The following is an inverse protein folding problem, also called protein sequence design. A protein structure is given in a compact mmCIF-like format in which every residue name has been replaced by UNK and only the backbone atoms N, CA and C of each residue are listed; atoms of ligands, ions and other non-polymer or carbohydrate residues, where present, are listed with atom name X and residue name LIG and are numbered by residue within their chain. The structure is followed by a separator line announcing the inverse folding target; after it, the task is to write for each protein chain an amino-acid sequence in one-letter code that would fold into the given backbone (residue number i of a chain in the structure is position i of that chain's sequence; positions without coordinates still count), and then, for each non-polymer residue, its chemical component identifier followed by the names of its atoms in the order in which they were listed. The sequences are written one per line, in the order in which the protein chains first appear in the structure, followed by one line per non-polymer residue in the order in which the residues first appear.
data_IF_829085986828
#
_entry.id   IF_829085986828
#
_cell.length_a   1.000
_cell.length_b   1.000
_cell.length_c   1.000
_cell.angle_alpha   90.00
_cell.angle_beta   90.00
_cell.angle_gamma   90.00
#
_symmetry.space_group_name_H-M   'P 1'
#
loop_
_entity.id
_entity.type
_entity.pdbx_description
1 polymer ?
#
# COMPACT_ATOMS: atom_id res chain seq x y z
N UNK A 1 1.15 16.40 -13.23
CA UNK A 1 0.28 15.61 -12.87
C UNK A 1 -0.60 16.04 -11.28
N UNK A 2 -1.90 16.26 -10.97
CA UNK A 2 -2.43 16.21 -9.84
C UNK A 2 -2.45 14.80 -8.76
N UNK A 3 -1.98 15.13 -7.93
CA UNK A 3 -1.93 13.97 -6.80
C UNK A 3 -3.26 13.29 -6.44
N UNK A 4 -3.39 12.08 -6.51
CA UNK A 4 -4.67 11.18 -6.20
C UNK A 4 -5.05 11.09 -4.56
N UNK A 5 -5.59 11.01 -4.32
CA UNK A 5 -5.68 11.22 -2.90
C UNK A 5 -7.49 10.46 -2.81
N UNK A 6 -7.54 9.42 -1.69
CA UNK A 6 -8.36 8.29 -1.25
C UNK A 6 -8.80 8.81 -0.27
N UNK A 7 -10.01 9.22 0.82
CA UNK A 7 -10.43 9.01 1.67
C UNK A 7 -11.39 8.19 2.31
N UNK A 8 -11.44 7.63 3.50
CA UNK A 8 -12.39 6.57 4.02
C UNK A 8 -13.46 7.19 3.85
N UNK A 9 -14.53 6.53 4.50
CA UNK A 9 -16.16 6.91 4.24
C UNK A 9 -16.31 7.64 5.25
N UNK A 10 -15.78 7.74 6.39
CA UNK A 10 -15.76 8.94 7.63
C UNK A 10 -14.81 10.22 7.03
N UNK A 11 -14.06 9.97 6.52
CA UNK A 11 -12.53 11.13 5.96
C UNK A 11 -11.85 11.32 6.71
N UNK A 12 -11.51 10.21 7.99
CA UNK A 12 -10.69 10.63 8.81
C UNK A 12 -8.88 9.86 8.46
N UNK A 13 -9.19 8.95 7.62
CA UNK A 13 -8.10 8.02 6.76
C UNK A 13 -8.09 8.68 5.73
N UNK A 14 -7.01 8.94 5.25
CA UNK A 14 -6.30 9.22 3.69
C UNK A 14 -5.40 8.97 3.31
N UNK A 15 -5.66 7.81 2.26
CA UNK A 15 -4.05 7.87 1.45
C UNK A 15 -4.01 8.64 0.34
N UNK A 16 -2.60 9.19 -0.06
CA UNK A 16 -2.08 10.48 -1.44
C UNK A 16 -1.30 9.78 -1.99
N UNK A 17 -1.69 9.48 -2.81
CA UNK A 17 0.01 8.99 -3.73
C UNK A 17 0.31 10.02 -4.67
N UNK A 18 1.42 10.74 -4.14
CA UNK A 18 1.77 11.89 -4.61
C UNK A 18 2.64 11.79 -6.29
N UNK A 19 2.48 12.55 -6.82
CA UNK A 19 2.66 13.12 -8.19
C UNK A 19 4.25 13.68 -8.83
N UNK A 20 4.40 12.26 -8.52
CA UNK A 20 6.02 12.04 -9.03
C UNK A 20 6.21 10.90 -10.29
N UNK A 21 6.48 11.36 -11.07
CA UNK A 21 6.16 10.21 -12.65
C UNK A 21 7.93 9.35 -11.87
N UNK A 22 8.67 9.90 -11.25
CA UNK A 22 10.36 9.20 -11.19
C UNK A 22 9.83 8.02 -10.44
N UNK A 23 9.12 8.35 -9.40
CA UNK A 23 8.68 6.93 -8.33
C UNK A 23 7.76 7.39 -7.60
N UNK A 24 6.50 6.36 -7.78
CA UNK A 24 5.65 6.41 -7.16
C UNK A 24 5.86 6.37 -5.58
N UNK A 25 4.87 7.00 -4.88
CA UNK A 25 5.11 7.36 -2.97
C UNK A 25 3.62 7.75 -2.77
N UNK A 26 3.92 7.38 -1.65
CA UNK A 26 2.44 8.00 -1.03
C UNK A 26 2.55 8.00 0.39
N UNK A 27 1.41 9.18 1.34
CA UNK A 27 1.76 9.65 2.47
C UNK A 27 0.41 8.65 2.88
N UNK A 28 0.21 8.50 4.38
CA UNK A 28 -1.28 8.26 5.13
C UNK A 28 -1.02 8.91 5.99
N UNK A 29 -2.48 9.57 6.45
CA UNK A 29 -2.88 10.38 7.47
C UNK A 29 -3.69 10.09 8.46
N UNK A 30 -4.08 10.02 9.10
CA UNK A 30 -5.58 9.98 10.23
C UNK A 30 -6.13 11.11 10.89
N UNK A 31 -7.02 11.90 10.58
CA UNK A 31 -7.24 13.06 10.97
C UNK A 31 -6.07 14.62 10.53
N UNK A 32 -5.74 15.03 11.06
CA UNK A 32 -4.37 15.91 10.87
C UNK A 32 -3.26 15.15 11.55
N UNK A 33 -3.13 13.89 11.69
CA UNK A 33 -2.04 13.05 12.20
C UNK A 33 -1.25 12.59 10.75
N UNK A 34 -0.16 12.69 10.62
CA UNK A 34 0.50 11.90 9.76
C UNK A 34 0.95 10.26 10.71
N UNK A 35 0.18 9.43 9.87
CA UNK A 35 0.96 8.20 10.32
C UNK A 35 2.09 7.43 9.47
N UNK A 36 2.04 7.35 8.32
CA UNK A 36 3.09 7.06 7.66
C UNK A 36 3.48 8.43 6.81
N UNK A 37 4.85 8.72 7.28
CA UNK A 37 5.68 9.68 6.21
C UNK A 37 5.60 9.37 4.99
N UNK A 38 6.43 10.12 3.30
CA UNK A 38 6.69 9.53 2.34
C UNK A 38 7.36 8.39 2.11
N UNK A 39 6.34 7.49 1.59
CA UNK A 39 7.02 6.25 1.33
C UNK A 39 6.91 5.73 -0.11
N UNK A 40 7.95 4.66 -0.11
CA UNK A 40 7.87 4.10 -1.53
C UNK A 40 7.15 3.26 -2.07
N UNK A 41 6.71 3.08 -3.49
CA UNK A 41 5.55 1.65 -3.65
C UNK A 41 7.28 1.27 -4.50
N UNK A 42 7.62 0.23 -4.57
CA UNK A 42 8.57 -0.12 -5.27
C UNK A 42 8.14 -1.74 -5.94
N UNK A 43 7.64 -2.52 -6.98
CA UNK A 43 6.73 -3.64 -7.61
C UNK A 43 8.24 -3.93 -8.28
N UNK A 44 8.55 -5.17 -8.48
CA UNK A 44 9.85 -5.58 -9.83
C UNK A 44 9.19 -6.39 -10.40
N UNK A 45 9.58 -6.43 -11.33
CA UNK A 45 8.96 -7.84 -12.56
C UNK A 45 9.49 -8.06 -13.70
N UNK A 46 10.43 -9.13 -13.14
CA UNK A 46 11.27 -9.63 -14.75
C UNK A 46 12.47 -8.86 -14.64
N UNK A 47 13.08 -8.15 -13.81
CA UNK A 47 13.89 -6.87 -13.48
C UNK A 47 13.76 -5.92 -13.98
N UNK A 48 12.52 -5.53 -14.13
CA UNK A 48 11.52 -4.09 -14.55
C UNK A 48 11.13 -3.34 -12.75
N UNK A 49 11.89 -2.50 -12.70
CA UNK A 49 10.89 -1.77 -11.24
C UNK A 49 9.70 -0.78 -11.59
N UNK A 50 8.67 -1.34 -11.83
CA UNK A 50 7.18 -0.78 -12.56
C UNK A 50 6.90 0.72 -11.53
N UNK A 51 7.81 0.82 -10.86
CA UNK A 51 7.36 1.47 -10.26
C UNK A 51 8.10 3.16 -9.95
N UNK A 52 9.22 2.59 -11.03
CA UNK A 52 10.09 3.77 -11.28
C UNK A 52 9.06 4.18 -12.78
N UNK A 53 9.76 5.52 -13.59
CA UNK A 53 9.39 6.14 -14.82
C UNK A 53 7.84 5.60 -15.15
N UNK A 54 6.95 5.86 -14.36
CA UNK A 54 5.68 5.97 -14.30
C UNK A 54 5.09 7.14 -15.29
N UNK A 55 4.32 5.91 -16.04
CA UNK A 55 3.50 7.21 -16.72
C UNK A 55 1.79 7.18 -16.56
N UNK A 56 1.32 7.68 -15.66
CA UNK A 56 -0.31 7.46 -15.00
C UNK A 56 -1.62 8.32 -16.01
N UNK A 57 -2.21 6.86 -16.57
CA UNK A 57 -3.31 7.18 -16.94
C UNK A 57 -4.75 7.93 -16.47
N UNK A 58 -5.83 6.82 -16.76
CA UNK A 58 -7.16 7.26 -16.06
C UNK A 58 -6.87 6.73 -14.37
N UNK A 59 -7.90 7.66 -13.79
CA UNK A 59 -8.14 6.98 -12.13
C UNK A 59 -9.70 6.90 -12.19
N UNK A 60 -10.52 5.80 -12.15
CA UNK A 60 -11.38 5.14 -11.60
C UNK A 60 -11.61 5.24 -10.16
N UNK A 61 -12.73 5.67 -9.56
CA UNK A 61 -13.44 5.71 -8.19
C UNK A 61 -14.35 5.12 -8.23
N UNK A 62 -14.16 4.16 -7.12
CA UNK A 62 -15.79 3.17 -6.56
C UNK A 62 -15.59 3.48 -5.16
N UNK A 63 -16.63 2.88 -5.37
CA UNK A 63 -16.88 2.31 -3.04
C UNK A 63 -17.77 0.83 -3.01
N UNK A 64 -17.23 0.31 -2.54
CA UNK A 64 -18.24 -0.84 -1.76
C UNK A 64 -18.31 -0.31 -0.36
N UNK A 65 -19.61 -1.25 -0.14
CA UNK A 65 -20.31 -1.57 1.11
C UNK A 65 -21.27 -2.87 1.18
N UNK A 66 -20.85 -3.61 1.68
CA UNK A 66 -20.80 -5.02 1.81
C UNK A 66 -20.90 -5.58 3.37
N UNK A 67 -21.52 -6.67 3.29
CA UNK A 67 -21.45 -7.11 4.50
C UNK A 67 -21.36 -9.16 3.97
N UNK A 68 -20.71 -9.76 5.13
CA UNK A 68 -20.50 -11.20 4.62
C UNK A 68 -20.44 -12.28 5.73
N UNK A 69 -21.04 -13.29 6.01
CA UNK A 69 -20.52 -14.28 6.94
C UNK A 69 -18.76 -14.29 7.17
N UNK A 70 -18.62 -14.27 8.04
CA UNK A 70 -16.98 -14.87 9.04
C UNK A 70 -17.02 -15.51 9.87
N UNK A 71 -16.21 -16.38 10.16
CA UNK A 71 -15.25 -17.56 11.00
C UNK A 71 -14.40 -16.71 11.92
N UNK A 72 -14.35 -15.70 12.60
CA UNK A 72 -13.35 -14.57 13.41
C UNK A 72 -13.98 -14.12 14.29
N UNK A 73 -13.15 -13.23 15.03
CA UNK A 73 -13.89 -12.37 16.28
C UNK A 73 -15.56 -12.34 16.71
N UNK A 74 -15.85 -12.26 15.38
CA UNK A 74 -17.36 -11.58 14.74
C UNK A 74 -17.74 -12.62 13.74
N UNK A 75 -19.01 -12.76 13.44
CA UNK A 75 -19.79 -13.46 12.81
C UNK A 75 -20.31 -12.90 11.53
N UNK A 76 -20.09 -11.78 11.11
CA UNK A 76 -20.32 -10.76 10.17
C UNK A 76 -19.09 -9.63 10.08
N UNK A 77 -18.50 -9.96 8.89
CA UNK A 77 -17.39 -8.61 8.64
C UNK A 77 -18.50 -7.69 7.73
N UNK A 78 -17.68 -6.60 7.88
CA UNK A 78 -18.39 -5.70 6.88
C UNK A 78 -16.52 -5.17 6.09
N UNK A 79 -17.31 -4.67 4.97
CA UNK A 79 -16.56 -4.18 3.96
C UNK A 79 -17.06 -2.72 3.52
N UNK A 80 -16.82 -1.38 3.95
CA UNK A 80 -17.27 -0.85 3.66
C UNK A 80 -15.95 0.06 3.53
N UNK A 81 -15.55 0.50 1.99
CA UNK A 81 -14.34 1.30 1.73
C UNK A 81 -14.61 2.15 0.70
N UNK A 82 -14.04 3.52 0.48
CA UNK A 82 -13.62 3.95 -0.84
C UNK A 82 -12.36 3.81 -1.48
N UNK A 83 -12.71 3.13 -3.04
CA UNK A 83 -10.94 3.01 -3.32
C UNK A 83 -11.05 3.52 -5.28
N UNK A 84 -9.84 3.69 -5.33
CA UNK A 84 -9.41 4.39 -6.61
C UNK A 84 -8.76 3.45 -7.34
N UNK A 85 -8.59 3.67 -8.28
CA UNK A 85 -7.98 2.39 -9.49
C UNK A 85 -7.42 3.46 -10.60
N UNK A 86 -5.84 3.54 -10.15
CA UNK A 86 -5.24 4.25 -11.19
C UNK A 86 -4.32 3.49 -12.28
N UNK A 87 -4.56 3.56 -13.63
CA UNK A 87 -4.11 3.27 -14.93
C UNK A 87 -2.30 3.62 -14.61
N UNK A 88 -1.72 2.84 -15.19
CA UNK A 88 0.04 3.09 -14.97
C UNK A 88 0.52 2.15 -15.89
N UNK A 89 1.26 2.94 -16.79
CA UNK A 89 2.87 2.19 -17.71
C UNK A 89 3.71 2.12 -17.41
N UNK A 90 5.38 1.53 -16.89
CA UNK A 90 6.12 2.18 -17.09
C UNK A 90 6.74 2.22 -18.29
N UNK A 91 7.26 3.19 -18.21
CA UNK A 91 7.85 4.02 -19.74
C UNK A 91 9.16 2.90 -20.32
N UNK A 92 9.93 2.15 -19.54
CA UNK A 92 11.18 1.06 -19.96
C UNK A 92 10.61 -0.07 -20.19
N UNK A 93 9.76 -0.51 -19.29
CA UNK A 93 9.34 -1.78 -20.04
C UNK A 93 8.05 -2.29 -21.11
N UNK A 94 7.24 -0.91 -21.08
CA UNK A 94 6.03 -0.62 -21.39
C UNK A 94 4.49 -1.62 -20.86
N UNK A 95 5.10 -2.35 -19.67
CA UNK A 95 4.01 -2.85 -18.85
C UNK A 95 2.85 -2.32 -18.44
N UNK A 96 1.90 -1.83 -18.82
CA UNK A 96 0.57 -1.67 -18.10
C UNK A 96 -0.49 -2.32 -17.38
N UNK A 97 -0.29 -1.79 -16.22
CA UNK A 97 -0.99 -1.94 -14.97
C UNK A 97 -1.65 -1.17 -14.07
N UNK A 98 -2.52 -1.86 -12.96
CA UNK A 98 -3.04 -0.66 -12.56
C UNK A 98 -2.92 -0.76 -10.40
N UNK A 99 -2.50 0.58 -9.94
CA UNK A 99 -2.68 0.37 -8.36
C UNK A 99 -3.63 0.71 -8.28
N UNK A 100 -4.37 -0.52 -7.62
CA UNK A 100 -5.81 -0.57 -6.65
C UNK A 100 -5.47 0.21 -5.05
N UNK A 101 -6.49 1.21 -4.48
CA UNK A 101 -5.97 1.25 -3.50
C UNK A 101 -7.53 1.53 -2.94
N UNK A 102 -7.73 0.92 -1.72
CA UNK A 102 -9.11 0.96 -0.79
C UNK A 102 -8.61 1.74 0.22
N UNK A 103 -9.59 2.46 0.82
CA UNK A 103 -9.66 3.01 2.29
C UNK A 103 -10.52 3.02 2.97
N UNK A 104 -10.90 2.43 4.18
CA UNK A 104 -11.84 2.48 5.43
C UNK A 104 -11.58 3.27 6.06
N UNK A 105 -12.49 3.42 7.17
CA UNK A 105 -12.26 4.25 8.40
C UNK A 105 -11.06 3.71 9.41
N UNK A 106 -10.58 2.90 9.36
CA UNK A 106 -9.40 2.20 9.91
C UNK A 106 -8.35 1.87 9.82
N UNK A 107 -8.22 1.71 8.43
CA UNK A 107 -6.80 1.84 7.70
C UNK A 107 -7.14 1.80 6.15
N UNK A 108 -6.05 1.37 5.57
CA UNK A 108 -5.50 1.74 3.74
C UNK A 108 -5.54 0.40 3.57
N UNK A 109 -5.72 0.04 2.47
CA UNK A 109 -4.83 -1.24 1.66
C UNK A 109 -4.74 -0.57 -0.26
N UNK A 110 -3.85 -1.35 -0.43
CA UNK A 110 -2.99 -1.02 -1.99
C UNK A 110 -2.58 -2.00 -2.60
N UNK A 111 -2.52 -2.54 -3.59
CA UNK A 111 -2.14 -3.56 -4.88
C UNK A 111 -2.14 -3.24 -6.08
N UNK A 112 -0.72 -3.72 -6.90
CA UNK A 112 -0.82 -4.19 -8.11
C UNK A 112 -1.18 -4.76 -8.49
N UNK A 113 -2.33 -4.86 -10.02
CA UNK A 113 -2.96 -5.60 -10.63
C UNK A 113 -1.97 -5.36 -11.85
N UNK A 114 -0.69 -6.60 -12.10
CA UNK A 114 -0.27 -6.34 -13.59
C UNK A 114 -0.88 -7.62 -14.16
N UNK A 115 -1.75 -7.54 -15.48
CA UNK A 115 -2.01 -8.46 -16.10
C UNK A 115 -1.00 -9.37 -16.51
N UNK A 116 -1.06 -10.86 -16.51
CA UNK A 116 -0.27 -11.63 -17.05
C UNK A 116 -0.77 -12.91 -17.86
N UNK A 117 0.11 -13.61 -18.83
CA UNK A 117 -0.90 -14.87 -19.19
C UNK A 117 -0.06 -16.04 -18.80
N UNK A 118 -1.25 -17.07 -18.76
CA UNK A 118 -1.05 -18.20 -17.87
C UNK A 118 0.08 -19.23 -17.82
N UNK A 119 0.83 -18.86 -19.18
CA UNK A 119 1.98 -20.09 -19.36
C UNK A 119 2.81 -19.24 -19.78
N UNK A 120 3.12 -18.43 -18.97
CA UNK A 120 4.39 -17.66 -19.01
C UNK A 120 4.86 -17.21 -17.29
N UNK A 121 6.04 -17.94 -17.16
CA UNK A 121 6.46 -17.61 -15.64
C UNK A 121 7.40 -16.18 -15.22
N UNK A 122 6.52 -15.30 -14.26
CA UNK A 122 7.25 -13.75 -13.52
C UNK A 122 7.75 -14.21 -12.50
N UNK A 123 9.03 -13.23 -12.61
CA UNK A 123 9.43 -13.39 -11.15
C UNK A 123 9.24 -11.98 -10.71
N UNK A 124 8.50 -11.60 -9.36
CA UNK A 124 7.98 -10.50 -8.65
C UNK A 124 8.71 -10.34 -7.59
N UNK A 125 9.34 -9.33 -7.42
CA UNK A 125 9.78 -8.93 -6.05
C UNK A 125 9.64 -8.09 -5.62
N UNK A 126 9.73 -7.43 -4.27
CA UNK A 126 8.78 -6.45 -3.72
C UNK A 126 9.93 -5.34 -2.75
N UNK A 127 9.73 -3.89 -2.85
CA UNK A 127 10.75 -3.48 -1.99
C UNK A 127 10.01 -1.99 -1.16
N UNK A 128 9.05 -2.52 -1.65
CA UNK A 128 7.56 -1.00 -0.89
C UNK A 128 8.09 -0.69 0.58
N UNK A 129 8.17 0.39 1.06
CA UNK A 129 8.43 0.97 2.64
C UNK A 129 7.37 1.41 2.82
N UNK A 130 7.62 1.48 4.11
CA UNK A 130 6.13 2.33 4.92
C UNK A 130 7.36 3.07 6.14
N UNK A 131 7.32 4.26 5.92
CA UNK A 131 8.46 5.33 6.75
C UNK A 131 7.04 5.42 8.13
N UNK A 132 7.58 5.12 9.36
CA UNK A 132 7.04 5.24 10.19
C UNK A 132 7.62 6.72 10.88
N UNK A 133 6.41 7.73 11.49
CA UNK A 133 7.40 8.94 12.17
C UNK A 133 7.99 8.44 13.27
N UNK A 134 9.43 9.11 13.46
CA UNK A 134 10.08 9.16 14.28
C UNK A 134 9.49 9.95 15.94
N UNK A 135 9.34 8.69 17.17
CA UNK A 135 9.22 8.83 18.46
C UNK A 135 7.57 7.80 18.31
N UNK A 136 7.10 6.76 17.70
CA UNK A 136 6.14 6.46 16.91
C UNK A 136 7.38 5.22 18.10
N UNK A 137 6.01 4.22 18.89
CA UNK A 137 6.12 3.12 19.55
C UNK A 137 5.88 1.98 18.82
N UNK A 138 7.15 1.33 18.10
CA UNK A 138 6.24 -0.14 18.02
C UNK A 138 6.70 -1.29 19.19
N UNK A 139 5.81 -2.76 18.75
CA UNK A 139 5.73 -3.90 19.43
C UNK A 139 6.27 -4.94 18.06
N UNK A 140 7.29 -5.28 18.47
CA UNK A 140 7.66 -6.12 17.26
C UNK A 140 8.58 -7.53 17.77
N UNK A 141 8.98 -8.71 17.06
CA UNK A 141 9.88 -9.25 17.54
C UNK A 141 10.71 -9.52 16.08
N UNK A 142 11.75 -10.66 16.39
CA UNK A 142 13.01 -10.29 15.19
C UNK A 142 12.02 -11.27 13.99
N UNK A 143 12.67 -11.56 12.91
CA UNK A 143 12.45 -12.31 11.82
C UNK A 143 13.15 -13.42 11.47
N UNK A 144 13.28 -14.10 12.55
CA UNK A 144 14.32 -14.94 12.94
C UNK A 144 14.10 -16.64 12.19
N UNK A 145 13.26 -16.78 10.95
CA UNK A 145 12.76 -17.45 10.44
C UNK A 145 11.44 -18.32 11.45
N UNK A 146 10.99 -17.53 11.87
CA UNK A 146 9.93 -18.43 12.74
C UNK A 146 8.94 -17.11 13.41
N UNK A 147 7.74 -17.36 13.72
CA UNK A 147 6.69 -16.31 14.48
C UNK A 147 6.63 -16.89 15.99
N UNK A 148 7.71 -17.60 16.44
CA UNK A 148 7.36 -17.63 18.43
C UNK A 148 8.25 -17.07 18.83
N UNK A 149 8.40 -15.83 18.86
CA UNK A 149 9.59 -14.87 19.63
C UNK A 149 8.39 -14.18 20.26
N UNK A 150 8.82 -13.44 21.86
CA UNK A 150 8.11 -12.38 22.28
C UNK A 150 8.08 -10.91 21.60
N UNK A 151 7.18 -10.37 21.85
CA UNK A 151 7.48 -8.76 21.22
C UNK A 151 8.11 -7.38 22.33
N UNK A 152 8.78 -6.74 21.73
CA UNK A 152 9.26 -5.83 22.97
C UNK A 152 9.17 -4.64 22.19
N UNK A 153 9.11 -3.92 23.05
CA UNK A 153 8.50 -2.40 23.19
C UNK A 153 9.67 -1.30 22.53
N UNK A 154 9.87 -0.70 21.97
CA UNK A 154 10.81 -0.25 21.10
C UNK A 154 10.29 1.61 20.71
N UNK A 155 11.29 2.84 20.34
CA UNK A 155 10.73 3.39 19.61
C UNK A 155 11.06 2.98 18.05
N UNK A 156 10.63 3.25 17.17
CA UNK A 156 11.11 2.72 15.57
C UNK A 156 12.06 3.20 15.03
N UNK A 157 12.66 4.40 15.93
CA UNK A 157 14.03 4.83 15.61
C UNK A 157 14.84 3.69 16.01
N UNK A 158 15.04 2.94 17.05
CA UNK A 158 16.12 2.01 17.45
C UNK A 158 15.98 0.84 17.05
N UNK A 159 14.80 0.29 16.15
CA UNK A 159 14.70 -0.71 15.14
C UNK A 159 15.32 -0.84 14.22
N UNK A 160 16.88 -1.63 14.33
CA UNK A 160 17.83 -1.94 13.08
C UNK A 160 17.35 -2.63 11.99
N UNK A 161 18.04 -1.81 11.46
CA UNK A 161 18.02 -2.40 9.03
C UNK A 161 17.47 -4.11 9.46
N UNK A 162 16.54 -4.56 8.86
CA UNK A 162 16.76 -6.01 8.49
C UNK A 162 15.74 -6.70 10.16
N UNK A 163 15.57 -5.97 10.52
CA UNK A 163 14.44 -6.54 11.15
C UNK A 163 12.48 -6.07 11.23
#
# INVERSE_FOLDING_TARGET
MEQVQVAGPDGNVKLTVLPNAERLTFTVTLGNTTVLDTSTIVMNLDGYDLSSGVVFGNVERYEVNETYPWHGAHSTAVNQCNGARISLQNDLSFIDYVLEIRVFNDGVAFRHLIPGDKDVTRVPDEYTTFVIPAGSTVWYHDLGGHYEAPYEKNDISDVPPGQ
#
